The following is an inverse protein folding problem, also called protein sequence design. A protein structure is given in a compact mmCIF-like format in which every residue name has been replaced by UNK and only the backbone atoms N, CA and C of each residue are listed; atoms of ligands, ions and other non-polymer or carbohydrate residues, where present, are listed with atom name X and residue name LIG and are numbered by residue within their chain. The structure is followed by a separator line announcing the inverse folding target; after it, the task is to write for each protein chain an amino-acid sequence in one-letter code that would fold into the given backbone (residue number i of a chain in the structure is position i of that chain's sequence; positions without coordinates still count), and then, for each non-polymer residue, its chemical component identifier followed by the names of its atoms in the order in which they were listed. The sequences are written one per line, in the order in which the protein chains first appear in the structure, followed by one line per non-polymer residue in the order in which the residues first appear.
data_IF_748152612364
#
_entry.id   IF_748152612364
#
_cell.length_a   1.000
_cell.length_b   1.000
_cell.length_c   1.000
_cell.angle_alpha   90.00
_cell.angle_beta   90.00
_cell.angle_gamma   90.00
#
_symmetry.space_group_name_H-M   'P 1'
#
loop_
_entity.id
_entity.type
_entity.pdbx_description
1 polymer ?
#
# COMPACT_ATOMS: atom_id res chain seq x y z
N UNK A 1 -37.27 20.32 -0.70
CA UNK A 1 -36.04 21.18 1.05
C UNK A 1 -35.42 19.81 1.15
N UNK A 2 -35.63 18.56 1.25
CA UNK A 2 -35.30 17.78 1.48
C UNK A 2 -33.98 17.14 0.34
N UNK A 3 -33.92 17.40 -0.83
CA UNK A 3 -33.65 16.69 -2.02
C UNK A 3 -32.72 17.11 -2.44
N UNK A 4 -32.33 19.03 -2.25
CA UNK A 4 -31.14 19.41 -2.20
C UNK A 4 -30.52 19.17 -0.75
N UNK A 5 -30.60 18.95 0.03
CA UNK A 5 -30.26 18.78 1.50
C UNK A 5 -28.83 17.60 0.95
N UNK A 6 -30.32 16.32 0.74
CA UNK A 6 -29.42 15.27 0.41
C UNK A 6 -28.51 14.94 -0.69
N UNK A 7 -28.76 15.92 -1.51
CA UNK A 7 -27.61 16.17 -3.06
C UNK A 7 -25.98 16.68 -2.10
N UNK A 8 -26.25 18.10 -1.26
CA UNK A 8 -25.27 18.50 -0.65
C UNK A 8 -24.55 17.27 0.12
N UNK A 9 -25.53 16.89 1.37
CA UNK A 9 -24.34 15.73 1.73
C UNK A 9 -23.88 14.98 0.60
N UNK A 10 -24.13 13.76 0.06
CA UNK A 10 -23.60 13.06 -1.13
C UNK A 10 -22.97 14.00 -1.59
N UNK A 11 -22.91 15.50 -1.83
CA UNK A 11 -21.36 15.82 -2.66
C UNK A 11 -20.45 15.92 -1.73
N UNK A 12 -20.63 16.27 -0.75
CA UNK A 12 -19.39 16.25 0.53
C UNK A 12 -18.87 15.50 0.57
N UNK A 13 -19.50 13.63 0.58
CA UNK A 13 -18.92 12.73 1.31
C UNK A 13 -18.05 12.00 -0.15
N UNK A 14 -18.51 12.37 -1.04
CA UNK A 14 -17.43 12.01 -2.08
C UNK A 14 -16.70 13.08 -2.61
N UNK A 15 -16.86 14.46 -2.17
CA UNK A 15 -15.34 14.99 -2.24
C UNK A 15 -14.13 14.65 -1.46
N UNK A 16 -14.53 14.00 -0.40
CA UNK A 16 -14.03 13.92 0.91
C UNK A 16 -13.43 12.48 0.59
N UNK A 17 -14.09 11.37 0.31
CA UNK A 17 -14.05 10.10 0.04
C UNK A 17 -13.11 9.54 -1.14
N UNK A 18 -13.01 11.02 -2.21
CA UNK A 18 -12.15 10.93 -3.40
C UNK A 18 -10.83 11.53 -3.49
N UNK A 19 -10.83 13.01 -1.99
CA UNK A 19 -9.42 12.91 -1.39
C UNK A 19 -9.04 12.03 -0.59
N UNK A 20 -9.70 11.12 0.25
CA UNK A 20 -8.31 9.92 0.46
C UNK A 20 -8.08 9.20 0.01
N UNK A 21 -8.89 8.70 -0.96
CA UNK A 21 -8.30 7.66 -2.31
C UNK A 21 -7.27 8.28 -2.56
N UNK A 22 -7.19 9.11 -3.22
CA UNK A 22 -6.02 9.94 -3.97
C UNK A 22 -5.00 9.99 -3.10
N UNK A 23 -5.13 10.33 -0.95
CA UNK A 23 -3.75 10.10 -0.69
C UNK A 23 -3.67 8.77 -0.26
N UNK A 24 -4.47 8.20 -0.23
CA UNK A 24 -3.97 6.50 0.03
C UNK A 24 -3.26 6.37 -1.25
N UNK A 25 -3.89 6.22 -2.13
CA UNK A 25 -3.04 5.99 -3.69
C UNK A 25 -1.51 6.61 -3.63
N UNK A 26 -1.38 7.97 -3.31
CA UNK A 26 0.14 8.70 -2.96
C UNK A 26 1.03 7.87 -1.91
N UNK A 27 0.46 7.51 -1.13
CA UNK A 27 1.12 6.86 0.04
C UNK A 27 1.51 5.35 -0.75
N UNK A 28 0.82 4.99 -0.57
CA UNK A 28 1.10 3.44 -1.13
C UNK A 28 2.17 3.49 -2.54
N UNK A 29 1.80 4.59 -3.37
CA UNK A 29 2.96 4.84 -4.27
C UNK A 29 4.27 4.90 -3.91
N UNK A 30 4.11 6.00 -2.25
CA UNK A 30 5.74 6.68 -1.73
C UNK A 30 5.94 5.34 -0.87
N UNK A 31 5.23 4.06 -0.52
CA UNK A 31 6.02 2.98 0.02
C UNK A 31 6.25 2.27 -0.97
N UNK A 32 5.95 1.83 -2.38
CA UNK A 32 6.41 1.44 -3.20
C UNK A 32 7.89 1.29 -3.41
N UNK A 33 7.87 2.91 -3.49
CA UNK A 33 9.60 3.77 -3.92
C UNK A 33 10.15 3.87 -2.99
N UNK A 34 9.94 3.23 -1.80
CA UNK A 34 10.75 3.31 -0.75
C UNK A 34 11.13 1.41 -0.88
N UNK A 35 10.47 1.25 -0.95
CA UNK A 35 10.75 -0.55 -1.13
C UNK A 35 11.77 -0.51 -2.05
N UNK A 36 12.12 0.08 -2.66
CA UNK A 36 13.24 -0.48 -4.07
C UNK A 36 12.17 -0.13 -5.26
N UNK A 37 10.90 -0.13 -5.65
CA UNK A 37 10.59 -0.34 -6.83
C UNK A 37 10.14 0.82 -7.68
N UNK A 38 10.26 0.67 -8.86
CA UNK A 38 9.99 1.88 -9.98
C UNK A 38 8.72 2.74 -9.66
N UNK A 39 8.50 3.64 -9.05
CA UNK A 39 7.22 4.50 -9.34
C UNK A 39 7.47 6.08 -10.35
N UNK A 40 7.03 6.18 -10.90
CA UNK A 40 7.57 7.36 -11.69
C UNK A 40 6.63 8.75 -10.79
N UNK A 41 7.77 9.35 -10.57
CA UNK A 41 7.56 10.63 -10.19
C UNK A 41 5.74 11.34 -10.22
N UNK A 42 5.26 11.38 -11.33
CA UNK A 42 3.82 11.76 -12.00
C UNK A 42 2.56 10.71 -11.38
N UNK A 43 3.33 9.43 -10.68
CA UNK A 43 2.12 8.94 -9.83
C UNK A 43 2.00 9.38 -8.50
N UNK A 44 2.91 9.52 -7.89
CA UNK A 44 3.38 10.21 -6.47
C UNK A 44 3.20 11.37 -6.32
N UNK A 45 3.39 12.27 -7.00
CA UNK A 45 2.84 14.00 -7.06
C UNK A 45 1.52 14.51 -8.29
N UNK A 46 0.82 13.40 -8.31
CA UNK A 46 -0.49 13.70 -8.86
C UNK A 46 -1.28 15.08 -8.37
N UNK A 47 -1.68 15.60 -8.53
CA UNK A 47 -2.64 16.84 -7.63
C UNK A 47 -3.71 16.33 -8.05
N UNK A 48 -4.69 16.53 -7.05
CA UNK A 48 -6.08 16.06 -6.88
C UNK A 48 -6.99 16.00 -7.88
N UNK A 49 -6.90 16.90 -8.81
CA UNK A 49 -7.59 17.46 -9.61
C UNK A 49 -7.13 16.77 -11.02
N UNK A 50 -5.42 16.47 -11.11
CA UNK A 50 -5.25 15.34 -12.29
C UNK A 50 -5.85 13.70 -11.90
N UNK A 51 -5.70 13.86 -10.61
CA UNK A 51 -6.40 12.06 -9.87
C UNK A 51 -8.33 12.31 -10.51
N UNK A 52 -8.76 13.42 -9.93
CA UNK A 52 -10.09 13.63 -10.24
C UNK A 52 -10.49 13.42 -11.75
N UNK A 53 -9.63 13.82 -12.61
CA UNK A 53 -10.13 13.65 -14.40
C UNK A 53 -9.59 11.79 -14.70
N UNK A 54 -8.65 11.50 -14.26
CA UNK A 54 -8.39 9.74 -14.73
C UNK A 54 -9.32 9.02 -13.87
N UNK A 55 -9.79 9.07 -12.68
CA UNK A 55 -10.96 8.23 -12.12
C UNK A 55 -11.99 8.77 -11.73
N UNK A 56 -12.01 9.96 -12.10
CA UNK A 56 -13.64 10.76 -11.54
C UNK A 56 -13.55 11.20 -9.96
N UNK A 57 -14.41 11.92 -9.68
CA UNK A 57 -14.88 12.39 -8.15
C UNK A 57 -16.14 11.75 -8.15
N UNK A 58 -16.94 11.21 -8.27
CA UNK A 58 -18.12 10.83 -7.82
C UNK A 58 -18.08 8.89 -7.15
N UNK A 59 -17.28 9.40 -5.87
CA UNK A 59 -17.01 7.42 -5.22
C UNK A 59 -18.50 6.78 -5.04
N UNK A 60 -19.77 7.80 -4.86
CA UNK A 60 -20.65 7.22 -4.42
C UNK A 60 -21.39 6.12 -5.81
N UNK A 61 -21.22 6.70 -7.04
CA UNK A 61 -21.25 6.06 -8.82
C UNK A 61 -20.22 5.48 -8.99
N UNK A 62 -19.27 4.97 -8.02
CA UNK A 62 -18.23 4.00 -8.67
C UNK A 62 -17.18 4.89 -9.41
N UNK A 63 -16.81 5.74 -8.92
CA UNK A 63 -15.91 7.24 -9.47
C UNK A 63 -15.23 7.77 -8.86
N UNK A 64 -13.57 7.35 -8.26
CA UNK A 64 -12.82 6.25 -8.66
C UNK A 64 -13.77 4.87 -8.21
N UNK A 65 -13.47 4.21 -9.24
CA UNK A 65 -13.56 2.32 -8.48
C UNK A 65 -12.63 1.89 -8.17
N UNK A 66 -12.13 1.37 -6.87
CA UNK A 66 -11.12 0.64 -6.11
C UNK A 66 -10.49 -0.05 -7.06
N UNK A 67 -11.12 -1.04 -8.08
CA UNK A 67 -10.53 -2.00 -8.77
C UNK A 67 -9.45 -0.81 -9.97
N UNK A 68 -9.72 0.05 -9.93
CA UNK A 68 -9.00 1.34 -11.78
C UNK A 68 -7.78 1.89 -10.58
N UNK A 69 -7.64 1.84 -9.18
CA UNK A 69 -6.76 2.15 -8.69
C UNK A 69 -5.28 1.42 -8.26
N UNK A 70 -5.81 0.09 -8.98
CA UNK A 70 -4.71 -1.04 -8.84
C UNK A 70 -3.93 -0.97 -9.71
N UNK A 71 -2.82 -1.42 -9.62
CA UNK A 71 -1.40 -1.41 -10.40
C UNK A 71 -0.29 -2.09 -9.79
N UNK A 72 0.24 -2.38 -10.96
CA UNK A 72 1.56 -3.16 -10.88
C UNK A 72 3.25 -2.48 -11.18
N UNK A 73 4.03 -2.71 -10.03
CA UNK A 73 5.67 -2.16 -9.96
C UNK A 73 6.23 -3.33 -10.09
N UNK A 74 7.20 -2.79 -10.48
CA UNK A 74 8.54 -3.56 -10.63
C UNK A 74 9.82 -3.19 -10.20
N UNK A 75 10.60 -4.30 -9.56
CA UNK A 75 11.74 -3.89 -8.62
C UNK A 75 12.51 -3.02 -9.85
N UNK A 76 13.68 -2.25 -9.21
CA UNK A 76 14.18 -1.53 -9.84
C UNK A 76 15.96 -2.34 -10.12
N UNK A 77 15.73 -3.00 -9.28
CA UNK A 77 17.39 -3.46 -9.34
C UNK A 77 17.28 -5.05 -9.98
N UNK A 78 15.64 -5.42 -10.17
CA UNK A 78 15.63 -6.76 -10.60
C UNK A 78 14.47 -6.47 -11.58
N UNK A 79 14.13 -6.60 -12.35
CA UNK A 79 12.77 -6.21 -13.05
C UNK A 79 12.00 -7.34 -13.48
N UNK A 80 12.80 -8.25 -12.77
CA UNK A 80 11.88 -10.13 -13.33
C UNK A 80 10.94 -9.90 -11.54
N UNK A 81 10.95 -9.13 -10.85
CA UNK A 81 10.52 -9.13 -9.42
C UNK A 81 9.29 -8.28 -8.91
N UNK A 82 8.38 -7.81 -9.46
CA UNK A 82 7.02 -7.44 -9.82
C UNK A 82 6.38 -7.52 -8.17
N UNK A 83 5.30 -6.73 -8.11
CA UNK A 83 4.76 -6.34 -7.24
C UNK A 83 2.93 -5.96 -7.46
N UNK A 84 2.11 -6.44 -7.34
CA UNK A 84 0.89 -5.76 -7.32
C UNK A 84 0.43 -5.38 -6.19
N UNK A 85 -0.09 -4.06 -6.31
CA UNK A 85 -1.39 -3.27 -5.74
C UNK A 85 -2.45 -3.18 -6.30
N UNK A 86 -3.41 -3.86 -5.22
CA UNK A 86 -4.53 -4.39 -4.93
C UNK A 86 -5.48 -3.90 -4.30
N UNK A 87 -6.29 -3.16 -4.91
CA UNK A 87 -7.27 -1.76 -3.98
C UNK A 87 -8.40 -3.08 -4.01
N UNK A 88 -9.06 -2.80 -3.19
CA UNK A 88 -10.49 -4.18 -2.47
C UNK A 88 -11.25 -3.47 -2.01
N UNK A 89 -12.79 -2.85 -2.02
CA UNK A 89 -13.31 -3.10 -1.31
C UNK A 89 -14.00 -4.22 -0.28
N UNK A 90 -13.94 -5.49 -1.42
CA UNK A 90 -14.07 -6.33 -0.24
C UNK A 90 -12.47 -6.76 0.76
N UNK A 91 -13.75 -7.48 1.95
CA UNK A 91 -12.87 -7.45 2.97
C UNK A 91 -11.44 -9.01 2.82
N UNK A 92 -9.76 -8.29 2.91
CA UNK A 92 -8.76 -9.23 3.24
C UNK A 92 -8.76 -10.66 3.65
N UNK A 93 -9.35 -11.66 3.00
CA UNK A 93 -9.67 -13.19 3.37
C UNK A 93 -9.21 -13.70 2.65
N UNK A 94 -9.16 -15.32 3.62
CA UNK A 94 -8.36 -16.35 2.57
C UNK A 94 -9.32 -16.56 0.92
N UNK A 95 -10.84 -16.05 0.80
CA UNK A 95 -11.49 -16.53 -0.28
C UNK A 95 -10.71 -15.91 -1.58
N UNK A 96 -10.56 -14.24 -0.85
CA UNK A 96 -10.07 -13.29 -1.65
C UNK A 96 -8.74 -13.36 -2.20
N UNK A 97 -7.61 -13.94 -1.29
CA UNK A 97 -6.32 -14.40 -1.36
C UNK A 97 -6.01 -15.15 -1.99
N UNK A 98 -7.03 -16.63 -1.96
CA UNK A 98 -6.78 -17.46 -3.02
C UNK A 98 -7.26 -16.94 -4.75
N UNK A 99 -8.09 -16.57 -4.47
CA UNK A 99 -9.25 -15.94 -5.94
C UNK A 99 -7.56 -15.31 -6.57
N UNK A 100 -7.20 -14.08 -5.74
CA UNK A 100 -5.87 -13.19 -6.18
C UNK A 100 -4.38 -14.17 -6.67
N UNK A 101 -4.68 -14.74 -6.08
CA UNK A 101 -3.23 -16.03 -6.20
C UNK A 101 -3.18 -16.70 -7.29
N UNK A 102 -4.74 -17.29 -7.33
CA UNK A 102 -4.50 -17.93 -8.68
C UNK A 102 -4.68 -17.36 -9.86
N UNK A 103 -5.56 -15.82 -9.86
CA UNK A 103 -5.41 -14.88 -11.38
C UNK A 103 -3.75 -14.80 -11.59
N UNK A 104 -2.80 -14.37 -10.34
CA UNK A 104 -1.46 -13.94 -10.57
C UNK A 104 -0.58 -15.05 -10.90
N UNK A 105 -0.76 -16.46 -10.42
CA UNK A 105 -0.19 -17.19 -10.64
C UNK A 105 -0.39 -17.83 -12.10
N UNK A 106 -1.81 -17.81 -12.95
CA UNK A 106 -2.12 -17.50 -14.34
C UNK A 106 -1.61 -16.94 -15.26
N UNK A 107 -1.80 -15.49 -14.67
CA UNK A 107 -0.97 -13.96 -15.39
C UNK A 107 0.84 -14.91 -15.75
N UNK A 108 1.85 -14.91 -14.36
CA UNK A 108 2.85 -14.97 -13.85
C UNK A 108 3.42 -16.48 -15.37
N UNK A 109 2.43 -17.34 -15.58
CA UNK A 109 2.62 -18.81 -16.11
C UNK A 109 2.39 -18.45 -17.91
N UNK A 110 1.89 -17.24 -18.14
CA UNK A 110 1.33 -16.98 -19.67
C UNK A 110 2.36 -15.69 -19.71
N UNK A 111 2.92 -14.74 -18.64
CA UNK A 111 4.20 -13.89 -18.68
C UNK A 111 5.76 -14.73 -19.36
N UNK A 112 6.77 -14.00 -19.82
CA UNK A 112 7.69 -14.80 -20.24
C UNK A 112 8.64 -14.06 -19.86
N UNK A 113 8.53 -12.96 -18.77
CA UNK A 113 9.40 -12.39 -17.97
C UNK A 113 8.76 -11.65 -16.62
N UNK A 114 8.78 -10.99 -15.58
CA UNK A 114 8.12 -10.59 -14.55
C UNK A 114 7.16 -11.96 -13.77
N UNK A 115 7.65 -11.70 -12.70
CA UNK A 115 7.14 -12.60 -11.48
C UNK A 115 6.41 -11.92 -10.60
N UNK A 116 5.08 -11.89 -10.62
CA UNK A 116 4.52 -11.19 -9.14
C UNK A 116 4.75 -12.21 -8.22
N UNK A 117 5.84 -11.92 -7.08
CA UNK A 117 5.49 -12.90 -5.98
C UNK A 117 4.62 -12.00 -5.12
N UNK A 118 4.91 -10.86 -4.62
CA UNK A 118 4.12 -9.64 -3.57
C UNK A 118 2.72 -9.49 -3.92
N UNK A 119 1.87 -9.22 -2.83
CA UNK A 119 0.97 -8.48 -3.43
C UNK A 119 0.57 -7.28 -2.04
N UNK A 120 0.38 -6.21 -2.33
CA UNK A 120 -0.31 -4.97 -1.16
C UNK A 120 -1.67 -5.15 -1.43
N UNK A 121 -2.17 -5.54 -0.44
CA UNK A 121 -3.97 -5.32 -0.32
C UNK A 121 -4.60 -4.01 0.43
N UNK A 122 -5.05 -3.29 -0.37
CA UNK A 122 -5.64 -1.87 0.27
C UNK A 122 -7.16 -2.31 0.53
N UNK A 123 -7.57 -1.91 1.59
CA UNK A 123 -9.12 -2.63 2.40
C UNK A 123 -9.72 -1.13 3.15
N UNK A 124 -10.92 -1.01 2.88
CA UNK A 124 -11.37 -0.06 3.56
C UNK A 124 -11.86 -0.71 4.82
N UNK A 125 -11.70 -1.43 4.95
CA UNK A 125 -12.00 -2.49 6.57
C UNK A 125 -12.04 -3.06 6.36
N UNK A 126 -11.97 -4.11 7.66
CA UNK A 126 -11.33 -5.26 8.12
C UNK A 126 -9.77 -5.50 8.85
N UNK A 127 -9.15 -7.10 9.48
CA UNK A 127 -8.17 -7.18 9.92
C UNK A 127 -7.00 -6.80 8.94
N UNK A 128 -5.90 -5.83 9.33
CA UNK A 128 -4.71 -5.60 9.07
C UNK A 128 -3.74 -6.44 9.19
N UNK A 129 -3.84 -7.27 10.20
CA UNK A 129 -2.66 -7.96 10.66
C UNK A 129 -2.57 -9.36 10.05
N UNK A 130 -2.37 -9.64 8.77
CA UNK A 130 -1.94 -10.50 7.77
C UNK A 130 -0.74 -9.96 6.98
N UNK A 131 0.52 -10.67 7.42
CA UNK A 131 1.04 -10.72 6.14
C UNK A 131 0.65 -12.40 6.31
N UNK A 132 0.24 -12.85 4.64
CA UNK A 132 0.07 -14.32 4.20
C UNK A 132 0.33 -14.73 3.23
N UNK A 133 1.13 -16.01 3.03
CA UNK A 133 1.41 -16.86 2.03
C UNK A 133 0.75 -17.79 1.57
N UNK A 134 0.01 -17.32 0.34
CA UNK A 134 -0.47 -18.55 -0.42
C UNK A 134 -0.20 -19.02 -1.63
N UNK A 135 0.37 -20.08 -2.48
CA UNK A 135 0.99 -20.40 -3.69
C UNK A 135 2.09 -19.56 -4.03
N UNK A 136 2.97 -19.59 -3.08
CA UNK A 136 4.03 -18.67 -3.15
C UNK A 136 4.46 -17.52 -3.57
N UNK A 137 2.39 -16.57 -3.23
CA UNK A 137 2.64 -15.21 -3.38
C UNK A 137 2.39 -14.91 -1.80
N UNK A 138 3.09 -13.90 -1.46
CA UNK A 138 3.20 -12.91 -0.36
C UNK A 138 2.09 -11.87 -0.34
N UNK A 139 0.95 -12.34 0.86
CA UNK A 139 0.14 -10.93 0.73
C UNK A 139 0.35 -10.04 2.19
N UNK A 140 0.31 -8.74 1.95
CA UNK A 140 0.47 -7.67 2.84
C UNK A 140 -1.25 -6.58 2.84
N UNK A 141 -1.51 -6.85 3.74
CA UNK A 141 -2.81 -5.99 4.17
C UNK A 141 -2.47 -4.81 4.88
N UNK A 142 -3.07 -3.56 4.44
CA UNK A 142 -3.35 -1.92 4.96
C UNK A 142 -4.96 -1.66 4.73
N UNK A 143 -5.58 -1.15 6.04
CA UNK A 143 -6.68 -0.37 5.85
C UNK A 143 -6.18 0.78 4.90
N UNK A 144 -7.09 1.49 4.22
CA UNK A 144 -6.77 2.85 3.73
C UNK A 144 -6.64 4.26 4.93
N UNK A 145 -7.32 3.32 5.96
CA UNK A 145 -7.07 4.56 7.13
C UNK A 145 -5.81 4.54 7.57
N UNK A 146 -5.27 3.62 7.63
CA UNK A 146 -4.03 3.91 8.26
C UNK A 146 -2.68 4.65 7.29
N UNK A 147 -3.49 3.78 5.69
CA UNK A 147 -2.11 4.75 5.04
C UNK A 147 -3.34 6.54 4.68
N UNK A 148 -4.15 6.74 4.71
CA UNK A 148 -4.71 8.18 4.59
C UNK A 148 -3.87 9.00 5.95
N UNK A 149 -3.61 8.22 7.25
CA UNK A 149 -3.26 9.25 8.55
C UNK A 149 -1.85 9.30 8.67
N UNK A 150 -1.51 9.19 7.64
CA UNK A 150 0.41 8.95 7.01
C UNK A 150 0.36 10.66 6.61
N UNK A 151 1.23 11.08 6.76
CA UNK A 151 2.00 12.46 6.44
C UNK A 151 3.39 12.49 6.36
N UNK A 152 4.32 13.50 5.44
CA UNK A 152 5.49 12.90 5.19
C UNK A 152 6.26 13.25 6.09
N UNK A 153 6.50 14.18 7.05
CA UNK A 153 7.42 13.99 8.40
C UNK A 153 7.05 12.60 9.32
N UNK A 154 6.08 11.99 9.72
CA UNK A 154 5.89 10.57 10.30
C UNK A 154 6.71 9.81 9.15
N UNK A 155 6.61 9.44 7.97
CA UNK A 155 7.72 8.65 7.23
C UNK A 155 8.92 8.97 7.38
N UNK A 156 9.60 10.09 7.21
CA UNK A 156 10.74 10.67 7.50
C UNK A 156 11.29 10.10 8.74
N UNK A 157 10.29 10.33 9.37
CA UNK A 157 11.11 9.79 11.27
C UNK A 157 10.94 8.70 11.61
N UNK A 158 10.13 7.84 10.71
CA UNK A 158 10.17 6.10 10.78
C UNK A 158 11.30 5.36 9.93
N UNK A 159 11.44 6.05 8.94
CA UNK A 159 12.62 5.86 7.63
C UNK A 159 13.91 6.14 8.77
N UNK A 160 14.31 7.00 9.30
CA UNK A 160 15.65 7.44 10.22
C UNK A 160 15.74 6.17 11.18
N UNK A 161 14.48 5.95 11.79
CA UNK A 161 14.54 4.93 12.85
C UNK A 161 14.69 3.44 12.83
N UNK A 162 14.37 3.23 11.62
CA UNK A 162 14.73 1.61 10.71
C UNK A 162 15.76 1.38 9.81
N UNK A 163 16.57 3.23 9.29
CA UNK A 163 17.90 3.06 8.90
C UNK A 163 18.37 3.54 10.17
N UNK A 164 19.09 2.38 11.52
CA UNK A 164 19.46 2.68 12.46
C UNK A 164 21.08 1.93 13.04
N UNK A 165 21.84 1.70 13.50
CA UNK A 165 22.62 3.08 13.57
C UNK A 165 23.68 3.08 12.56
N UNK A 166 24.86 3.75 12.69
CA UNK A 166 26.44 3.52 11.78
C UNK A 166 26.74 2.53 12.13
N UNK A 167 28.49 1.51 11.85
CA UNK A 167 28.11 0.37 12.21
C UNK A 167 29.19 0.58 13.82
N UNK A 168 29.80 1.66 13.95
CA UNK A 168 30.24 2.36 15.08
C UNK A 168 28.82 2.27 16.18
N UNK A 169 28.18 2.76 15.91
CA UNK A 169 26.98 2.77 17.52
C UNK A 169 26.47 1.21 17.63
N UNK A 170 26.25 0.46 16.58
CA UNK A 170 25.75 -0.88 16.89
C UNK A 170 27.23 -1.24 17.17
N UNK A 171 28.16 -1.16 17.86
CA UNK A 171 29.38 -2.00 18.18
C UNK A 171 29.54 -1.31 19.76
N UNK A 172 28.47 -0.66 19.98
CA UNK A 172 28.87 0.28 21.06
C UNK A 172 27.50 -0.39 22.11
N UNK A 173 26.62 -1.21 21.51
CA UNK A 173 25.47 -1.98 22.08
C UNK A 173 25.19 -3.45 22.38
N UNK A 174 25.04 -3.90 23.43
CA UNK A 174 24.80 -5.34 23.47
C UNK A 174 23.76 -5.69 22.74
N UNK A 175 24.17 -6.76 22.56
CA UNK A 175 22.69 -7.23 21.30
C UNK A 175 21.54 -7.43 21.86
N UNK A 176 21.36 -7.38 23.36
CA UNK A 176 20.63 -7.61 24.24
C UNK A 176 19.58 -6.42 24.15
N UNK A 177 19.99 -5.22 24.07
CA UNK A 177 19.50 -3.81 24.47
C UNK A 177 18.76 -3.12 23.07
N UNK A 178 19.58 -4.04 22.05
CA UNK A 178 18.77 -3.09 20.79
C UNK A 178 17.17 -2.88 20.27
N UNK A 179 16.87 -2.13 20.29
CA UNK A 179 15.34 -2.04 20.33
C UNK A 179 14.54 -2.84 19.10
N UNK A 180 13.78 -3.57 19.91
CA UNK A 180 13.43 -4.39 18.61
C UNK A 180 11.95 -4.04 18.32
N UNK A 181 11.55 -3.82 17.04
CA UNK A 181 10.09 -3.04 16.92
C UNK A 181 9.27 -4.41 16.60
N UNK A 182 7.80 -4.55 16.68
CA UNK A 182 7.23 -5.82 16.47
C UNK A 182 6.87 -5.90 14.92
N UNK A 183 6.85 -7.11 14.72
CA UNK A 183 6.34 -7.39 13.00
C UNK A 183 5.03 -6.92 12.44
N UNK A 184 4.58 -6.74 13.19
CA UNK A 184 2.47 -6.03 13.27
C UNK A 184 3.07 -4.58 13.38
N UNK A 185 3.92 -3.97 14.01
CA UNK A 185 4.40 -2.38 13.39
C UNK A 185 4.00 -1.91 12.57
N UNK A 186 3.20 -0.80 12.33
CA UNK A 186 2.61 0.06 10.82
C UNK A 186 4.12 -0.02 10.18
N UNK A 187 5.63 0.70 11.02
CA UNK A 187 6.52 1.35 10.23
C UNK A 187 7.31 -0.06 9.48
N UNK A 188 7.17 -1.13 10.48
CA UNK A 188 7.88 -2.56 9.92
C UNK A 188 7.03 -3.36 8.78
N UNK A 189 5.42 -3.13 8.77
CA UNK A 189 5.03 -3.27 7.61
C UNK A 189 5.08 -2.73 6.44
N UNK A 190 5.54 -1.41 6.62
CA UNK A 190 5.44 -0.36 5.56
C UNK A 190 6.15 -0.37 4.82
N UNK A 191 7.71 -0.67 5.49
CA UNK A 191 8.69 -1.01 5.05
C UNK A 191 9.17 -2.29 4.34
N UNK A 192 8.40 -3.03 4.67
CA UNK A 192 8.27 -4.96 4.40
C UNK A 192 9.41 -5.81 5.21
N UNK A 193 9.78 -4.98 6.72
CA UNK A 193 10.97 -5.88 7.42
C UNK A 193 10.05 -7.22 7.54
N UNK A 194 11.68 -8.23 7.97
CA UNK A 194 11.05 -9.82 8.18
C UNK A 194 12.20 -9.76 9.41
N UNK A 195 11.42 -11.02 10.47
CA UNK A 195 11.85 -10.72 11.84
C UNK A 195 13.06 -10.99 11.91
N UNK A 196 13.89 -9.84 12.67
CA UNK A 196 15.29 -9.84 13.06
C UNK A 196 16.02 -9.23 11.73
N UNK A 197 14.99 -8.08 11.20
CA UNK A 197 15.81 -6.84 10.99
C UNK A 197 15.23 -5.68 12.05
N UNK A 198 16.61 -5.71 12.28
CA UNK A 198 16.69 -4.40 13.78
C UNK A 198 17.16 -2.91 12.87
N UNK A 199 16.21 -2.31 13.68
CA UNK A 199 16.53 -1.23 14.26
C UNK A 199 17.49 -0.64 14.89
#
# INVERSE_FOLDING_TARGET
TNTSANFKIKTMDDEFETFKLWRVRETVSQLCRDRGYVVYRREIHRGLRGFKRQYGDQPSEGRPSWTDLSFFVSHRDNPNDEMYICFSDEPANLRTFTRLSNILQDENALRRGGQTSRVIVVVQRGPTRSKKEIGGIIFECFKELELFTINDDALVLEKHVILTPSEEELDMLDEENIPRIHSDDFAARYFGLERGQVS
#
